data_IF_316417949911
#
_entry.id   IF_316417949911
#
_cell.length_a   1.000
_cell.length_b   1.000
_cell.length_c   1.000
_cell.angle_alpha   90.00
_cell.angle_beta   90.00
_cell.angle_gamma   90.00
#
_symmetry.space_group_name_H-M   'P 1'
#
loop_
_entity.id
_entity.type
_entity.pdbx_description
1 polymer ?
#
# COMPACT_ATOMS: atom_id res chain seq x y z
N UNK A 1 55.77 41.32 -6.51
CA UNK A 1 54.83 40.88 -6.09
C UNK A 1 54.39 40.05 -5.72
N UNK A 2 54.37 38.51 -6.24
CA UNK A 2 53.48 37.85 -6.75
C UNK A 2 53.27 37.19 -5.40
N UNK A 3 52.07 36.98 -5.06
CA UNK A 3 51.57 36.28 -3.69
C UNK A 3 51.40 35.08 -3.83
N UNK A 4 52.00 33.67 -3.59
CA UNK A 4 51.28 32.44 -4.30
C UNK A 4 49.97 32.54 -3.03
N UNK A 5 48.98 31.99 -3.55
CA UNK A 5 47.86 31.43 -2.85
C UNK A 5 48.05 30.04 -2.23
N UNK A 6 48.54 29.91 -1.21
CA UNK A 6 48.53 28.43 -0.86
C UNK A 6 47.43 27.31 -1.69
N UNK A 7 48.16 26.48 -2.22
CA UNK A 7 46.97 25.24 -2.63
C UNK A 7 46.03 24.33 -1.67
N UNK A 8 46.09 24.64 -0.25
CA UNK A 8 45.98 23.88 0.77
C UNK A 8 43.75 23.66 0.73
N UNK A 9 43.68 24.93 0.39
CA UNK A 9 42.08 24.62 0.40
C UNK A 9 41.33 24.48 -0.35
N UNK A 10 41.72 24.53 -1.98
CA UNK A 10 41.34 23.65 -2.81
C UNK A 10 41.71 21.88 -2.98
N UNK A 11 42.57 21.68 -2.20
CA UNK A 11 42.88 20.15 -2.30
C UNK A 11 41.37 19.13 -1.24
N UNK A 12 41.50 20.26 0.01
CA UNK A 12 40.48 19.90 1.13
C UNK A 12 38.79 20.02 0.42
N UNK A 13 38.56 21.05 -0.60
CA UNK A 13 37.57 20.84 -1.25
C UNK A 13 37.27 20.17 -2.31
N UNK A 14 38.18 19.99 -2.83
CA UNK A 14 38.01 18.32 -4.29
C UNK A 14 37.58 17.45 -3.28
N UNK A 15 38.33 17.26 -1.69
CA UNK A 15 38.40 15.96 -1.33
C UNK A 15 37.48 15.80 -0.55
N UNK A 16 36.63 16.62 0.28
CA UNK A 16 35.20 16.77 0.75
C UNK A 16 34.44 16.27 -0.39
N UNK A 17 34.34 17.17 -1.99
CA UNK A 17 33.35 17.12 -2.75
C UNK A 17 33.50 15.58 -3.39
N UNK A 18 34.39 14.72 -2.93
CA UNK A 18 34.83 13.32 -3.26
C UNK A 18 34.73 12.14 -2.26
N UNK A 19 33.89 13.03 -0.94
CA UNK A 19 33.76 12.21 0.15
C UNK A 19 32.50 11.89 0.42
N UNK A 20 31.70 10.61 -0.14
CA UNK A 20 30.52 10.08 -0.30
C UNK A 20 29.77 10.94 1.23
N UNK A 21 30.09 11.16 1.95
CA UNK A 21 29.51 11.51 3.26
C UNK A 21 29.46 13.48 3.26
N UNK A 22 30.15 14.12 2.17
CA UNK A 22 29.18 14.95 1.78
C UNK A 22 28.08 15.61 0.59
N UNK A 23 28.13 14.18 0.23
CA UNK A 23 26.80 14.10 -0.57
C UNK A 23 25.71 13.54 -0.04
N UNK A 24 25.81 13.71 0.85
CA UNK A 24 24.80 13.03 2.19
C UNK A 24 24.71 11.38 2.31
N UNK A 25 25.41 10.63 1.61
CA UNK A 25 25.62 9.50 1.56
C UNK A 25 26.71 8.52 2.34
N UNK A 26 26.23 8.79 3.92
CA UNK A 26 26.62 8.22 5.10
C UNK A 26 26.61 6.45 4.70
N UNK A 27 27.99 5.78 5.01
CA UNK A 27 27.95 4.32 5.26
C UNK A 27 26.49 4.51 5.93
N UNK A 28 25.35 3.58 5.41
CA UNK A 28 24.12 3.59 5.81
C UNK A 28 25.05 2.24 6.93
N UNK A 29 25.32 2.07 7.86
CA UNK A 29 24.75 0.48 9.37
C UNK A 29 23.62 0.55 8.65
N UNK A 30 23.55 -0.70 8.12
CA UNK A 30 22.04 -1.71 8.35
C UNK A 30 21.38 -0.94 9.34
N UNK A 31 20.45 -0.59 9.78
CA UNK A 31 19.62 -0.19 10.60
C UNK A 31 19.13 -1.52 11.11
N UNK A 32 19.86 -1.52 12.63
CA UNK A 32 19.49 -2.25 13.55
C UNK A 32 17.50 -2.26 13.51
N UNK A 33 17.12 -3.44 13.35
CA UNK A 33 15.68 -3.33 13.31
C UNK A 33 15.51 -3.29 14.81
N UNK A 34 14.23 -2.83 14.87
CA UNK A 34 13.42 -2.52 16.41
C UNK A 34 12.65 -3.89 16.53
N UNK A 35 12.65 -4.34 18.17
CA UNK A 35 12.04 -6.06 18.05
C UNK A 35 11.13 -5.92 17.53
N UNK A 36 9.78 -4.85 17.17
CA UNK A 36 8.34 -4.94 16.58
C UNK A 36 8.67 -5.27 14.86
N UNK A 37 9.77 -4.66 14.33
CA UNK A 37 9.97 -4.92 13.31
C UNK A 37 10.73 -6.77 12.90
N UNK A 38 11.80 -7.15 13.76
CA UNK A 38 12.16 -8.56 13.67
C UNK A 38 10.64 -9.22 13.98
N UNK A 39 9.76 -8.83 14.48
CA UNK A 39 8.22 -9.50 14.93
C UNK A 39 7.60 -9.71 13.87
N UNK A 40 7.34 -8.61 12.90
CA UNK A 40 7.20 -8.25 11.92
C UNK A 40 7.20 -8.99 10.80
N UNK A 41 8.68 -8.88 10.35
CA UNK A 41 9.84 -9.81 9.20
C UNK A 41 9.11 -11.88 9.95
N UNK A 42 9.60 -12.05 11.01
CA UNK A 42 9.23 -13.13 11.40
C UNK A 42 7.51 -14.04 10.88
N UNK A 43 6.34 -12.51 11.39
CA UNK A 43 5.59 -13.14 11.42
C UNK A 43 4.90 -13.35 9.95
N UNK A 44 5.43 -12.50 8.88
CA UNK A 44 5.12 -12.51 7.28
C UNK A 44 5.90 -13.62 6.99
N UNK A 45 7.21 -13.85 6.73
CA UNK A 45 7.90 -15.52 6.53
C UNK A 45 7.25 -16.22 7.25
N UNK A 46 6.59 -16.73 8.50
CA UNK A 46 5.78 -17.68 8.74
C UNK A 46 4.66 -17.71 7.92
N UNK A 47 4.03 -16.86 7.37
CA UNK A 47 2.50 -16.95 7.24
C UNK A 47 2.15 -16.81 5.86
N UNK A 48 3.87 -16.71 4.62
CA UNK A 48 4.13 -16.91 3.66
C UNK A 48 3.57 -18.08 2.97
N UNK A 49 2.88 -18.53 1.94
CA UNK A 49 2.86 -18.97 1.38
C UNK A 49 3.01 -19.04 -0.64
N UNK A 50 2.92 -19.75 -0.98
CA UNK A 50 3.76 -19.79 -2.56
C UNK A 50 2.62 -21.27 -2.57
N UNK A 51 1.60 -21.01 -4.06
CA UNK A 51 0.49 -22.41 -4.37
C UNK A 51 0.97 -22.56 -5.58
N UNK A 52 2.24 -22.03 -6.56
CA UNK A 52 3.02 -22.24 -7.35
C UNK A 52 2.65 -21.08 -8.40
N UNK A 53 2.06 -20.36 -8.23
CA UNK A 53 1.24 -19.40 -9.29
C UNK A 53 0.66 -17.72 -8.71
N UNK A 54 0.70 -17.76 -7.25
CA UNK A 54 0.35 -16.37 -6.63
C UNK A 54 1.01 -17.13 -5.17
N UNK A 55 1.67 -15.57 -4.13
CA UNK A 55 2.04 -15.75 -3.19
C UNK A 55 0.76 -15.05 -2.05
N UNK A 56 0.60 -16.23 -1.41
CA UNK A 56 -0.69 -16.04 0.00
C UNK A 56 0.16 -15.38 1.60
N UNK A 57 -0.41 -14.08 1.63
CA UNK A 57 0.21 -13.67 3.16
C UNK A 57 -1.05 -13.59 4.56
N UNK A 58 -0.26 -13.74 5.25
CA UNK A 58 -1.20 -13.14 6.50
C UNK A 58 -0.58 -11.72 7.07
N UNK A 59 -1.75 -11.13 7.58
CA UNK A 59 -1.46 -9.83 8.50
C UNK A 59 -0.38 -10.32 9.48
N UNK A 60 0.55 -8.86 9.64
CA UNK A 60 0.91 -8.85 10.90
C UNK A 60 0.62 -7.79 11.71
N UNK A 61 -0.33 -9.28 12.69
CA UNK A 61 -1.16 -8.68 13.75
C UNK A 61 0.06 -8.64 14.85
N UNK A 62 -0.36 -6.68 15.62
CA UNK A 62 0.12 -6.90 16.69
C UNK A 62 -0.17 -7.43 18.07
N UNK A 63 -1.72 -8.33 17.53
CA UNK A 63 -2.41 -9.07 18.56
C UNK A 63 -3.28 -10.21 17.72
N UNK A 64 -3.21 -11.13 17.86
CA UNK A 64 -3.96 -12.58 17.05
C UNK A 64 -4.84 -12.89 17.61
N UNK A 65 -6.22 -12.88 17.56
CA UNK A 65 -7.01 -12.46 16.76
C UNK A 65 -7.10 -10.71 17.36
N UNK A 66 -7.16 -9.48 16.09
CA UNK A 66 -7.36 -8.34 16.11
C UNK A 66 -8.30 -7.94 17.01
N UNK A 67 -8.36 -6.84 18.38
CA UNK A 67 -9.28 -6.39 18.86
C UNK A 67 -10.06 -5.13 17.57
N UNK A 68 -11.18 -5.17 16.40
CA UNK A 68 -11.30 -4.28 15.51
C UNK A 68 -13.01 -4.55 16.22
N UNK A 69 -13.70 -3.81 16.12
CA UNK A 69 -15.15 -3.32 16.11
C UNK A 69 -15.58 -3.03 14.80
N UNK A 70 -16.73 -3.59 14.01
CA UNK A 70 -17.40 -3.44 12.88
C UNK A 70 -17.59 -1.43 12.78
N UNK A 71 -17.31 -1.32 11.97
CA UNK A 71 -17.45 0.20 11.42
C UNK A 71 -18.33 0.30 9.78
N UNK A 72 -19.17 -0.80 10.02
CA UNK A 72 -20.42 -0.63 8.83
C UNK A 72 -20.84 0.78 8.65
N UNK A 73 -21.78 1.38 9.95
CA UNK A 73 -22.22 2.18 9.75
C UNK A 73 -20.89 3.64 8.96
N UNK A 74 -19.93 3.67 9.28
CA UNK A 74 -19.05 4.72 8.94
C UNK A 74 -18.95 4.11 7.59
N UNK A 75 -18.44 3.29 7.19
CA UNK A 75 -18.07 3.00 5.95
C UNK A 75 -19.39 3.04 4.76
N UNK A 76 -20.53 3.08 5.39
CA UNK A 76 -22.22 3.18 4.05
C UNK A 76 -21.70 4.73 4.16
N UNK A 77 -21.68 5.46 5.25
CA UNK A 77 -21.81 6.92 4.99
C UNK A 77 -20.96 7.24 4.31
N UNK A 78 -19.69 6.78 4.26
CA UNK A 78 -18.85 7.21 3.26
C UNK A 78 -19.19 6.54 2.06
N UNK A 79 -19.45 5.53 1.62
CA UNK A 79 -19.83 5.04 0.06
C UNK A 79 -21.05 5.76 0.02
N UNK A 80 -22.42 6.21 0.56
CA UNK A 80 -23.44 7.58 0.14
C UNK A 80 -22.72 8.97 -0.24
N UNK A 81 -21.61 9.23 0.22
CA UNK A 81 -21.19 10.59 0.23
C UNK A 81 -20.33 11.07 -1.19
N UNK A 82 -20.25 9.45 -1.25
CA UNK A 82 -18.76 9.53 -3.15
C UNK A 82 -20.21 9.42 -3.73
N UNK A 83 -21.20 8.52 -3.66
CA UNK A 83 -21.91 8.44 -4.32
C UNK A 83 -22.83 9.76 -4.82
N UNK A 84 -23.39 10.47 -3.86
CA UNK A 84 -23.67 11.71 -4.20
C UNK A 84 -22.78 12.77 -5.01
N UNK A 85 -21.37 12.65 -4.81
CA UNK A 85 -20.36 13.06 -5.68
C UNK A 85 -20.38 12.86 -7.45
N UNK A 86 -20.29 11.15 -7.47
CA UNK A 86 -20.86 10.66 -8.84
C UNK A 86 -21.86 11.17 -9.59
N UNK A 87 -22.99 11.09 -8.92
CA UNK A 87 -24.73 11.51 -9.64
C UNK A 87 -24.27 12.82 -10.30
N UNK A 88 -22.88 13.85 -9.61
CA UNK A 88 -23.04 14.90 -10.59
C UNK A 88 -22.12 14.94 -11.87
N UNK A 89 -21.38 13.82 -12.02
CA UNK A 89 -20.34 13.70 -12.76
C UNK A 89 -20.47 12.08 -13.29
N UNK A 90 -21.74 11.98 -14.81
CA UNK A 90 -21.37 10.34 -14.98
C UNK A 90 -20.51 9.98 -15.52
N UNK A 91 -19.55 10.75 -16.00
CA UNK A 91 -18.46 10.23 -16.37
C UNK A 91 -17.01 9.48 -15.44
N UNK A 92 -17.06 10.35 -14.07
CA UNK A 92 -15.83 9.87 -13.49
C UNK A 92 -17.46 8.62 -12.75
N UNK A 93 -18.25 8.58 -12.97
CA UNK A 93 -19.27 7.60 -12.26
C UNK A 93 -18.78 6.23 -13.08
N UNK A 94 -19.09 6.30 -13.93
CA UNK A 94 -18.47 5.54 -15.20
C UNK A 94 -17.56 4.58 -15.25
N UNK A 95 -16.14 5.51 -15.12
CA UNK A 95 -14.94 5.50 -14.81
C UNK A 95 -14.99 4.57 -13.51
N UNK A 96 -15.17 5.02 -12.08
CA UNK A 96 -15.23 4.40 -10.92
C UNK A 96 -16.20 2.75 -10.92
N UNK A 97 -16.97 3.01 -11.63
CA UNK A 97 -17.54 1.55 -11.56
C UNK A 97 -17.00 0.50 -12.84
N UNK A 98 -16.56 1.20 -13.90
CA UNK A 98 -15.46 0.12 -14.50
C UNK A 98 -14.62 -0.57 -13.64
N UNK A 99 -13.73 0.44 -12.78
CA UNK A 99 -12.75 -0.04 -12.32
C UNK A 99 -13.26 -0.77 -10.87
N UNK A 100 -14.33 -0.74 -10.20
CA UNK A 100 -14.48 -1.79 -9.54
C UNK A 100 -14.76 -3.02 -9.72
N UNK A 101 -15.41 -3.07 -10.94
CA UNK A 101 -16.04 -4.34 -11.68
C UNK A 101 -14.65 -5.10 -12.02
N UNK A 102 -13.81 -4.53 -12.84
CA UNK A 102 -12.73 -5.26 -13.03
C UNK A 102 -11.43 -5.72 -11.79
N UNK A 103 -12.13 -5.45 -10.97
CA UNK A 103 -11.41 -6.02 -9.39
C UNK A 103 -11.80 -7.47 -9.54
N UNK A 104 -13.41 -7.38 -9.36
CA UNK A 104 -13.89 -8.75 -9.25
C UNK A 104 -13.93 -9.54 -10.69
N UNK A 105 -14.08 -9.45 -11.74
CA UNK A 105 -13.68 -9.52 -13.00
C UNK A 105 -11.83 -10.40 -13.16
N UNK A 106 -11.26 -9.85 -12.40
CA UNK A 106 -9.36 -10.72 -12.57
C UNK A 106 -9.70 -10.75 -10.83
N UNK A 107 -10.57 -11.17 -10.18
CA UNK A 107 -10.09 -12.05 -8.73
C UNK A 107 -9.33 -11.38 -7.91
N UNK A 108 -9.90 -10.16 -8.11
CA UNK A 108 -8.30 -9.28 -6.74
C UNK A 108 -9.82 -8.91 -5.73
N UNK A 109 -10.88 -9.14 -6.42
CA UNK A 109 -12.03 -9.03 -5.41
C UNK A 109 -13.87 -9.64 -5.64
N UNK A 110 -14.05 -10.31 -4.15
CA UNK A 110 -14.68 -11.49 -4.26
C UNK A 110 -16.28 -10.80 -3.98
N UNK A 111 -17.41 -11.15 -3.91
CA UNK A 111 -18.58 -10.89 -3.51
C UNK A 111 -18.69 -11.84 -1.92
N UNK A 112 -19.20 -11.23 -1.19
CA UNK A 112 -19.76 -11.76 0.10
C UNK A 112 -20.56 -12.16 0.33
N UNK A 113 -21.11 -13.46 0.41
CA UNK A 113 -22.59 -13.64 0.61
C UNK A 113 -22.93 -13.31 1.98
N UNK A 114 -24.40 -12.76 1.40
CA UNK A 114 -25.46 -12.53 2.90
C UNK A 114 -25.49 -13.23 4.10
N UNK A 115 -24.98 -14.62 4.09
CA UNK A 115 -25.30 -15.93 4.96
C UNK A 115 -24.00 -16.02 5.22
N UNK A 116 -23.07 -15.15 5.41
CA UNK A 116 -21.59 -15.51 5.87
C UNK A 116 -21.71 -15.35 7.21
N UNK A 117 -21.51 -16.56 8.23
CA UNK A 117 -20.69 -16.75 9.34
C UNK A 117 -20.15 -15.38 9.69
N UNK A 118 -20.30 -14.55 10.47
CA UNK A 118 -19.84 -13.54 10.86
C UNK A 118 -18.76 -13.89 12.35
N UNK A 119 -18.45 -15.28 12.26
CA UNK A 119 -17.48 -15.76 13.22
C UNK A 119 -15.88 -15.17 13.22
N UNK A 120 -15.79 -14.34 12.99
CA UNK A 120 -14.21 -13.22 12.92
C UNK A 120 -14.56 -11.81 13.21
N UNK A 121 -13.51 -11.13 13.19
CA UNK A 121 -13.53 -9.96 12.64
C UNK A 121 -13.99 -9.42 11.79
N UNK A 122 -14.93 -8.58 11.60
CA UNK A 122 -14.93 -7.79 9.98
C UNK A 122 -15.07 -6.47 10.59
N UNK A 123 -14.22 -5.82 8.97
CA UNK A 123 -13.69 -4.39 8.95
C UNK A 123 -14.38 -4.35 7.92
N UNK A 124 -15.10 -3.10 7.82
CA UNK A 124 -14.94 -2.12 6.12
C UNK A 124 -14.30 -1.32 5.76
N UNK A 125 -13.36 -0.96 4.43
CA UNK A 125 -12.33 -0.37 4.24
C UNK A 125 -13.40 1.18 3.42
N UNK A 126 -13.82 2.47 4.12
CA UNK A 126 -14.25 2.93 3.30
C UNK A 126 -13.14 3.25 1.76
N UNK A 127 -14.11 3.46 0.81
CA UNK A 127 -13.28 3.98 -0.48
C UNK A 127 -13.51 4.64 -1.07
N UNK A 128 -12.96 5.88 -2.20
CA UNK A 128 -13.15 6.34 -3.08
C UNK A 128 -11.96 6.42 -4.02
N UNK A 129 -12.62 7.26 -5.65
CA UNK A 129 -11.31 7.14 -6.59
C UNK A 129 -10.42 8.65 -6.61
N UNK A 130 -9.40 8.38 -7.51
CA UNK A 130 -8.67 9.65 -7.39
C UNK A 130 -8.86 9.05 -9.26
N UNK A 131 -8.98 10.42 -9.53
CA UNK A 131 -9.13 10.69 -10.77
C UNK A 131 -7.73 11.24 -10.92
N UNK A 132 -7.03 10.94 -12.70
CA UNK A 132 -5.57 11.65 -12.60
C UNK A 132 -5.66 11.12 -14.44
N UNK A 133 -5.79 12.60 -14.82
CA UNK A 133 -6.36 13.22 -16.30
C UNK A 133 -5.27 13.37 -16.77
N UNK A 134 -3.82 13.29 -16.54
CA UNK A 134 -2.57 13.45 -17.16
C UNK A 134 -2.22 11.92 -17.44
N UNK A 135 -2.99 10.36 -17.29
CA UNK A 135 -2.13 9.66 -17.31
C UNK A 135 -3.14 8.68 -18.38
N UNK A 136 -2.32 8.35 -19.36
CA UNK A 136 -2.44 7.46 -20.76
C UNK A 136 -3.09 6.04 -19.76
N UNK A 137 -2.80 5.58 -19.15
CA UNK A 137 -2.95 4.08 -18.57
C UNK A 137 -4.11 3.79 -17.63
N UNK A 138 -3.97 4.68 -16.38
CA UNK A 138 -4.65 3.97 -15.32
C UNK A 138 -5.51 5.45 -15.36
N UNK A 139 -6.65 5.88 -14.99
CA UNK A 139 -7.31 7.42 -15.43
C UNK A 139 -7.90 7.40 -13.61
N UNK A 140 -8.39 6.39 -13.46
CA UNK A 140 -9.24 6.12 -12.05
C UNK A 140 -8.51 4.84 -11.40
N UNK A 141 -7.95 5.81 -9.90
CA UNK A 141 -7.46 4.76 -8.92
C UNK A 141 -8.58 4.79 -8.07
N UNK A 142 -8.98 3.11 -7.13
CA UNK A 142 -9.47 3.40 -6.27
C UNK A 142 -8.69 2.78 -4.95
N UNK A 143 -8.95 4.17 -3.97
CA UNK A 143 -8.16 3.91 -3.09
C UNK A 143 -9.17 3.67 -1.50
N UNK A 144 -8.50 2.61 -1.07
CA UNK A 144 -9.14 2.52 0.41
C UNK A 144 -8.68 2.82 1.41
N UNK A 145 -9.35 3.18 2.79
CA UNK A 145 -9.04 4.00 3.74
C UNK A 145 -8.99 3.05 5.15
N UNK A 146 -7.41 2.38 5.13
CA UNK A 146 -7.05 0.97 6.05
C UNK A 146 -6.77 2.15 7.59
N UNK A 147 -6.73 3.39 7.32
CA UNK A 147 -6.99 4.44 8.65
C UNK A 147 -7.94 4.80 9.25
N UNK A 148 -8.86 4.66 8.79
CA UNK A 148 -10.95 5.09 9.07
C UNK A 148 -10.66 4.68 9.91
N UNK A 149 -11.30 5.41 11.05
CA UNK A 149 -11.58 5.34 12.78
C UNK A 149 -12.74 5.59 12.63
N UNK A 150 -14.11 5.31 13.85
CA UNK A 150 -15.21 4.97 14.56
C UNK A 150 -15.48 5.53 15.44
N UNK A 151 -15.39 6.58 16.08
CA UNK A 151 -15.75 6.98 18.05
C UNK A 151 -14.76 6.75 18.30
N UNK A 152 -13.30 6.91 18.14
CA UNK A 152 -12.07 6.47 18.72
C UNK A 152 -11.67 5.08 18.77
N UNK A 153 -12.22 4.39 18.29
CA UNK A 153 -11.89 2.82 17.69
C UNK A 153 -10.53 3.11 17.39
N UNK A 154 -9.48 1.87 17.48
CA UNK A 154 -8.79 1.77 16.17
C UNK A 154 -8.98 1.44 15.10
N UNK A 155 -7.84 2.05 13.99
CA UNK A 155 -7.83 1.61 12.50
C UNK A 155 -6.98 0.37 12.69
N UNK A 156 -7.62 -0.30 11.02
CA UNK A 156 -7.11 -1.28 10.80
C UNK A 156 -5.53 -0.95 10.85
N UNK A 157 -4.86 -0.05 10.56
CA UNK A 157 -3.59 0.19 10.64
C UNK A 157 -2.46 -0.04 11.78
N UNK A 158 -3.56 0.54 12.70
CA UNK A 158 -3.51 0.55 13.83
C UNK A 158 -3.06 -1.09 14.74
N UNK A 159 -3.95 -1.70 14.05
CA UNK A 159 -3.55 -3.15 14.82
C UNK A 159 -2.74 -3.72 13.49
N UNK A 160 -2.08 -3.40 12.84
CA UNK A 160 -0.84 -3.71 11.84
C UNK A 160 0.54 -3.49 12.26
N UNK A 161 1.31 -4.31 12.48
CA UNK A 161 2.55 -4.48 12.81
C UNK A 161 3.63 -3.77 11.13
N UNK A 162 4.25 -2.24 11.40
CA UNK A 162 4.67 -1.37 10.02
C UNK A 162 5.60 -2.39 9.35
N UNK A 163 6.50 -3.19 9.83
CA UNK A 163 7.29 -4.04 9.54
C UNK A 163 8.56 -2.71 9.25
N UNK A 164 9.56 -3.03 8.69
CA UNK A 164 10.75 -2.35 8.92
C UNK A 164 11.06 -1.92 7.01
N UNK A 165 11.59 -0.72 6.79
CA UNK A 165 11.60 -0.36 5.65
C UNK A 165 12.82 -0.75 4.62
N UNK A 166 11.77 -1.30 3.77
CA UNK A 166 12.60 -2.27 2.70
C UNK A 166 13.10 -1.44 1.71
N UNK A 167 12.44 -0.62 1.34
CA UNK A 167 12.81 0.55 0.55
C UNK A 167 14.57 1.03 0.21
N UNK A 168 15.51 0.24 -0.73
CA UNK A 168 16.74 1.16 -0.57
C UNK A 168 17.00 2.32 -1.05
N UNK A 169 18.12 2.96 -0.54
CA UNK A 169 18.18 4.76 -0.37
C UNK A 169 17.97 4.88 -2.50
N UNK A 170 17.56 5.97 -2.49
CA UNK A 170 17.44 6.10 -3.90
C UNK A 170 18.52 6.59 -4.64
N UNK A 171 19.40 7.37 -4.22
CA UNK A 171 20.90 7.76 -4.39
C UNK A 171 21.99 6.63 -4.56
N UNK A 172 21.59 5.52 -4.60
CA UNK A 172 22.36 4.21 -4.17
C UNK A 172 21.91 3.64 -5.41
N UNK A 173 20.39 3.57 -5.92
CA UNK A 173 19.60 2.77 -6.69
C UNK A 173 20.05 3.75 -8.20
N UNK A 174 20.13 4.87 -7.88
CA UNK A 174 20.74 6.47 -9.10
C UNK A 174 21.86 5.71 -9.59
N UNK A 175 22.80 5.79 -8.91
CA UNK A 175 24.78 5.29 -8.87
C UNK A 175 24.85 4.00 -9.43
N UNK A 176 24.14 3.17 -8.75
CA UNK A 176 24.29 1.49 -9.52
C UNK A 176 23.22 1.73 -11.34
N UNK A 177 22.64 2.45 -11.36
CA UNK A 177 21.51 2.32 -12.15
C UNK A 177 22.63 3.02 -13.43
N UNK A 178 23.52 3.76 -13.05
CA UNK A 178 24.72 4.72 -14.15
C UNK A 178 25.49 3.88 -14.52
N UNK A 179 25.73 2.46 -13.55
CA UNK A 179 27.27 1.43 -13.79
C UNK A 179 27.80 0.70 -15.27
N UNK A 180 26.10 0.48 -15.79
CA UNK A 180 26.09 -0.28 -16.91
C UNK A 180 25.29 0.29 -17.74
N UNK A 181 26.49 0.08 -18.96
CA UNK A 181 25.67 0.64 -20.52
C UNK A 181 23.99 0.41 -20.44
N UNK A 182 23.43 -0.41 -20.66
CA UNK A 182 22.12 -0.75 -20.53
C UNK A 182 21.12 -0.60 -19.17
N UNK A 183 20.07 0.20 -18.96
CA UNK A 183 19.78 0.55 -18.17
C UNK A 183 18.05 -0.06 -18.50
N UNK A 184 18.03 -1.16 -17.62
CA UNK A 184 16.27 -1.65 -17.51
C UNK A 184 15.25 -1.43 -16.55
N UNK A 185 13.90 -0.57 -16.99
CA UNK A 185 13.04 0.00 -16.19
C UNK A 185 12.00 -0.73 -16.87
N UNK A 186 11.45 -1.33 -15.63
CA UNK A 186 10.21 -1.99 -15.90
C UNK A 186 9.20 -1.74 -14.53
N UNK A 187 7.70 -1.85 -14.55
CA UNK A 187 6.77 -1.82 -13.93
C UNK A 187 6.32 -2.91 -13.48
N UNK A 188 5.23 -3.33 -12.58
CA UNK A 188 4.60 -4.69 -12.36
C UNK A 188 2.86 -4.25 -11.87
N UNK A 189 1.97 -4.44 -13.52
CA UNK A 189 0.70 -3.75 -13.33
C UNK A 189 0.55 -4.69 -11.89
N UNK A 190 -0.37 -3.52 -10.80
CA UNK A 190 -1.32 -3.63 -10.14
C UNK A 190 -0.18 -5.02 -9.19
N UNK A 191 1.03 -4.68 -8.96
CA UNK A 191 1.93 -5.25 -8.24
C UNK A 191 1.21 -5.97 -6.71
N UNK A 192 0.68 -4.76 -5.86
CA UNK A 192 -0.07 -5.00 -4.46
C UNK A 192 -1.27 -6.00 -4.64
N UNK A 193 -1.70 -6.01 -6.06
CA UNK A 193 -3.04 -7.06 -6.43
C UNK A 193 -2.57 -8.35 -6.54
N UNK A 194 -1.45 -8.74 -6.65
CA UNK A 194 -0.58 -10.17 -6.92
C UNK A 194 -0.34 -10.63 -6.23
N UNK A 195 -0.17 -9.95 -5.26
CA UNK A 195 -0.19 -10.92 -3.38
C UNK A 195 -1.62 -11.13 -3.07
N UNK A 196 -2.38 -12.60 -2.40
CA UNK A 196 -3.48 -12.55 -1.89
C UNK A 196 -2.95 -12.59 -0.60
N UNK A 197 -4.40 -12.14 0.13
CA UNK A 197 -4.65 -11.85 1.48
C UNK A 197 -4.91 -13.71 1.98
N UNK A 198 -4.17 -14.15 3.02
CA UNK A 198 -4.89 -15.50 3.35
C UNK A 198 -6.43 -15.27 4.21
N UNK A 199 -7.26 -16.77 3.77
CA UNK A 199 -8.77 -16.18 3.86
C UNK A 199 -8.93 -15.99 5.11
N UNK A 200 -8.12 -16.05 6.73
CA UNK A 200 -8.74 -15.69 7.69
C UNK A 200 -8.65 -13.94 8.00
N UNK A 201 -7.82 -13.52 6.93
CA UNK A 201 -7.25 -11.95 7.34
C UNK A 201 -8.46 -11.57 6.41
N UNK A 202 -8.97 -11.79 4.99
CA UNK A 202 -9.70 -11.60 4.11
C UNK A 202 -11.40 -10.60 4.65
N UNK A 203 -11.42 -10.73 6.21
CA UNK A 203 -12.80 -10.33 6.63
C UNK A 203 -12.58 -8.72 6.99
N UNK A 204 -11.29 -8.47 7.24
CA UNK A 204 -10.91 -7.11 7.50
C UNK A 204 -10.71 -6.16 6.52
N UNK A 205 -11.00 -6.66 4.55
CA UNK A 205 -10.66 -5.93 3.93
C UNK A 205 -12.02 -6.12 3.43
N UNK A 206 -13.26 -6.25 3.92
CA UNK A 206 -14.87 -5.67 3.54
C UNK A 206 -14.91 -4.72 2.66
N UNK A 207 -15.39 -4.03 1.64
CA UNK A 207 -15.57 -2.70 1.66
C UNK A 207 -17.27 -2.90 0.95
N UNK A 208 -17.80 -2.00 1.00
CA UNK A 208 -19.08 -1.97 0.55
C UNK A 208 -19.04 -1.59 -0.91
N UNK A 209 -20.06 -1.80 -1.67
CA UNK A 209 -20.36 -1.34 -3.23
C UNK A 209 -21.93 -2.26 -3.51
N UNK A 210 -22.31 -0.95 -4.39
CA UNK A 210 -23.77 -1.14 -4.59
C UNK A 210 -23.46 -0.24 -6.26
N UNK A 211 -24.33 -1.52 -7.11
CA UNK A 211 -24.20 -0.90 -7.93
C UNK A 211 -26.22 -0.29 -8.78
N UNK A 212 -26.01 0.93 -7.91
CA UNK A 212 -28.02 1.83 -7.89
C UNK A 212 -28.97 0.99 -7.47
N UNK A 213 -29.14 -0.21 -7.11
CA UNK A 213 -30.30 -1.06 -6.52
C UNK A 213 -29.95 -1.81 -5.70
N UNK A 214 -28.98 -2.51 -5.20
CA UNK A 214 -29.00 -3.07 -3.31
C UNK A 214 -27.24 -2.78 -3.21
N UNK A 215 -26.93 -2.52 -2.09
CA UNK A 215 -26.10 -2.71 -1.23
C UNK A 215 -24.80 -4.05 -1.44
N UNK A 216 -24.06 -4.21 -1.65
CA UNK A 216 -23.44 -5.62 -2.28
C UNK A 216 -21.99 -5.57 -0.68
N UNK A 217 -21.66 -6.41 -0.34
CA UNK A 217 -20.38 -6.72 0.43
C UNK A 217 -19.69 -7.30 -0.37
N UNK A 218 -18.39 -6.94 -0.60
CA UNK A 218 -17.39 -7.00 -1.01
C UNK A 218 -16.09 -7.60 -0.07
N UNK A 219 -15.36 -8.42 -0.20
CA UNK A 219 -13.90 -8.60 0.52
C UNK A 219 -12.70 -8.44 -0.69
N UNK A 220 -11.59 -7.53 -0.50
CA UNK A 220 -10.38 -8.15 -1.62
C UNK A 220 -10.04 -8.88 -0.88
N UNK A 221 -9.11 -9.85 -2.13
CA UNK A 221 -8.47 -10.97 -1.86
C UNK A 221 -7.07 -10.88 -2.16
N UNK A 222 -6.85 -9.74 -2.24
CA UNK A 222 -5.47 -9.36 -2.54
C UNK A 222 -4.99 -8.41 -1.30
N UNK A 223 -3.70 -8.21 -1.00
CA UNK A 223 -3.22 -7.09 -0.22
C UNK A 223 -2.93 -5.79 -0.61
N UNK A 224 -3.55 -5.42 0.15
CA UNK A 224 -3.58 -3.33 -0.39
C UNK A 224 -2.77 -2.77 0.79
N UNK A 225 -1.90 -1.40 0.57
CA UNK A 225 -1.31 -0.39 1.57
C UNK A 225 -2.69 0.39 1.69
#
# INVERSE_FOLDING_TARGET
>A
MLTVVENGGVNETLKRFWELESIGIAEIEDPVMSQEEECAVADFNRGLNFDGHNYDVRLPWKRDPPKLESNYAQALGRLQSVERKLRQDPVKAKAYKTAINEYVEKGFAEEVPDQSDDNGTVRYLPHHAVFRDDKRTTKCRIVFDASAREGGNASLNDCILPGPPLQPNLASVLIRFRTHKIGLIADIEKMFLQVKLASEDRDVHRYLWRDYSLTKHQRCTGCRD
#
